data_IF_480109053087
#
_entry.id   IF_480109053087
#
_cell.length_a   1.000
_cell.length_b   1.000
_cell.length_c   1.000
_cell.angle_alpha   90.00
_cell.angle_beta   90.00
_cell.angle_gamma   90.00
#
_symmetry.space_group_name_H-M   'P 1'
#
loop_
_entity.id
_entity.type
_entity.pdbx_description
1 polymer ?
#
# COMPACT_ATOMS: atom_id res chain seq x y z
N UNK A 1 -6.19 23.38 1.66
CA UNK A 1 -5.58 23.32 2.95
C UNK A 1 -5.39 21.64 4.00
N UNK A 2 -6.60 20.84 3.34
CA UNK A 2 -6.77 19.13 3.50
C UNK A 2 -5.96 18.20 3.03
N UNK A 3 -5.92 18.92 1.54
CA UNK A 3 -4.55 18.03 0.93
C UNK A 3 -3.32 17.85 1.44
N UNK A 4 -2.91 18.89 1.68
CA UNK A 4 -1.55 19.43 2.64
C UNK A 4 -1.73 18.68 4.25
N UNK A 5 -2.74 18.75 4.42
CA UNK A 5 -2.64 17.83 5.46
C UNK A 5 -2.45 16.33 5.57
N UNK A 6 -3.13 15.70 4.58
CA UNK A 6 -2.67 14.37 4.03
C UNK A 6 -1.27 14.56 3.35
N UNK A 7 -1.02 14.88 3.05
CA UNK A 7 0.42 15.19 2.23
C UNK A 7 1.53 14.75 3.38
N UNK A 8 1.47 15.69 3.97
CA UNK A 8 2.45 16.09 5.44
C UNK A 8 2.07 14.39 6.48
N UNK A 9 0.95 13.50 6.27
CA UNK A 9 0.59 12.31 7.12
C UNK A 9 1.44 11.73 6.00
N UNK A 10 1.37 11.87 5.05
CA UNK A 10 2.01 10.42 4.48
C UNK A 10 3.48 10.41 4.19
N UNK A 11 3.69 11.51 4.42
CA UNK A 11 5.27 12.31 4.52
C UNK A 11 5.99 11.37 5.92
N UNK A 12 5.35 11.92 6.98
CA UNK A 12 5.47 11.42 8.54
C UNK A 12 5.11 10.10 8.51
N UNK A 13 4.52 8.93 7.96
CA UNK A 13 4.52 8.27 7.96
C UNK A 13 5.47 7.16 7.20
N UNK A 14 5.86 7.38 6.02
CA UNK A 14 6.79 7.23 5.15
C UNK A 14 8.19 7.09 6.03
N UNK A 15 8.60 8.17 6.59
CA UNK A 15 9.60 8.37 6.95
C UNK A 15 10.14 7.20 8.68
N UNK A 16 8.85 7.12 9.45
CA UNK A 16 8.83 6.26 9.91
C UNK A 16 8.86 4.59 9.66
N UNK A 17 8.18 4.51 8.86
CA UNK A 17 8.63 3.34 8.19
C UNK A 17 9.84 2.91 7.27
N UNK A 18 9.94 3.78 6.53
CA UNK A 18 12.10 3.45 5.70
C UNK A 18 12.65 3.44 7.15
N UNK A 19 12.37 4.33 8.49
CA UNK A 19 13.96 3.84 9.36
C UNK A 19 13.38 2.29 10.03
N UNK A 20 12.14 2.35 9.67
CA UNK A 20 11.98 0.36 10.51
C UNK A 20 12.12 -0.93 9.75
N UNK A 21 12.47 -0.19 8.26
CA UNK A 21 12.65 -0.97 7.67
C UNK A 21 14.69 -0.73 7.13
N UNK A 22 14.77 0.05 7.69
CA UNK A 22 16.28 -0.19 7.39
C UNK A 22 16.79 -0.59 8.73
N UNK A 23 16.22 -0.12 9.36
CA UNK A 23 16.86 -1.14 11.15
C UNK A 23 16.60 -2.62 10.53
N UNK A 24 15.25 -3.08 10.01
CA UNK A 24 15.29 -4.38 10.03
C UNK A 24 16.50 -4.98 8.68
N UNK A 25 16.75 -4.70 7.95
CA UNK A 25 17.90 -4.35 6.90
C UNK A 25 18.99 -4.84 7.52
N UNK A 26 19.46 -3.87 8.53
CA UNK A 26 20.81 -4.26 9.73
C UNK A 26 20.52 -5.34 10.55
N UNK A 27 19.83 -5.56 11.07
CA UNK A 27 19.38 -6.59 11.77
C UNK A 27 19.61 -7.85 11.31
N UNK A 28 19.10 -8.45 9.79
CA UNK A 28 19.03 -9.49 9.26
C UNK A 28 20.60 -9.49 8.46
N UNK A 29 21.22 -8.47 7.94
CA UNK A 29 22.59 -8.50 8.14
C UNK A 29 23.90 -9.08 8.89
N UNK A 30 23.25 -8.81 10.12
CA UNK A 30 23.98 -8.71 11.49
C UNK A 30 23.84 -10.07 11.77
N UNK A 31 22.29 -10.99 11.39
CA UNK A 31 22.70 -12.09 11.88
C UNK A 31 22.89 -13.02 10.90
N UNK A 32 22.95 -12.96 9.51
CA UNK A 32 23.37 -13.45 8.29
C UNK A 32 25.41 -13.65 8.72
N UNK A 33 25.87 -12.52 9.43
CA UNK A 33 27.59 -12.78 9.61
C UNK A 33 28.27 -13.76 11.06
N UNK A 34 26.85 -14.42 11.66
CA UNK A 34 27.62 -15.02 12.42
C UNK A 34 27.26 -16.49 12.56
N UNK A 35 26.55 -16.88 11.10
CA UNK A 35 26.11 -18.46 11.14
C UNK A 35 26.91 -18.95 10.29
N UNK A 36 28.46 -18.17 10.11
CA UNK A 36 29.63 -18.99 9.16
C UNK A 36 30.69 -19.96 9.82
N UNK A 37 30.67 -19.68 10.91
CA UNK A 37 31.69 -20.55 11.56
C UNK A 37 31.36 -21.44 12.80
N UNK A 38 30.63 -22.65 12.76
CA UNK A 38 30.39 -24.09 13.58
C UNK A 38 29.67 -25.14 12.25
N UNK A 39 30.88 -25.69 11.45
CA UNK A 39 30.61 -26.78 11.19
C UNK A 39 31.78 -28.07 11.21
N UNK A 40 31.52 -29.05 12.61
CA UNK A 40 32.17 -30.33 12.58
C UNK A 40 31.25 -31.28 13.65
N UNK A 41 30.85 -32.29 13.24
CA UNK A 41 30.64 -33.22 13.99
C UNK A 41 29.47 -33.96 14.59
N UNK A 42 28.50 -34.66 13.86
CA UNK A 42 28.73 -36.25 14.04
C UNK A 42 27.73 -36.32 15.37
N UNK A 43 26.23 -36.95 15.22
CA UNK A 43 25.59 -38.46 14.56
C UNK A 43 24.09 -38.31 14.61
N UNK A 44 23.43 -39.09 14.09
CA UNK A 44 22.17 -39.95 14.29
C UNK A 44 20.95 -39.85 15.24
N UNK A 45 20.47 -39.77 14.79
CA UNK A 45 19.15 -40.60 15.25
C UNK A 45 17.32 -39.84 15.67
N UNK A 46 16.40 -40.27 14.69
CA UNK A 46 14.94 -40.87 15.16
C UNK A 46 14.23 -39.81 15.03
N UNK A 47 12.85 -39.61 14.41
CA UNK A 47 11.78 -39.58 14.82
C UNK A 47 11.04 -38.28 14.49
N UNK A 48 10.39 -38.21 13.30
CA UNK A 48 9.48 -37.24 12.97
C UNK A 48 8.38 -36.49 14.07
N UNK A 49 8.26 -34.99 13.14
CA UNK A 49 7.12 -34.75 13.58
C UNK A 49 7.29 -33.61 12.56
N UNK A 50 6.27 -33.96 11.37
CA UNK A 50 6.25 -32.76 10.69
C UNK A 50 5.38 -31.45 10.61
N UNK A 51 6.00 -30.63 11.05
CA UNK A 51 5.36 -29.06 11.31
C UNK A 51 5.30 -29.04 9.62
N UNK A 52 3.77 -28.69 8.70
CA UNK A 52 4.51 -28.11 7.26
C UNK A 52 4.45 -26.51 7.90
N UNK A 53 5.49 -25.97 7.73
CA UNK A 53 5.47 -24.49 7.38
C UNK A 53 5.91 -24.47 5.66
N UNK A 54 4.86 -23.86 5.27
CA UNK A 54 4.36 -23.83 3.87
C UNK A 54 5.48 -22.07 3.76
N UNK A 55 6.86 -22.52 3.15
CA UNK A 55 7.27 -21.30 2.90
C UNK A 55 7.01 -20.76 1.55
N UNK A 56 6.97 -19.65 1.33
CA UNK A 56 6.18 -19.04 0.22
C UNK A 56 7.39 -19.11 -0.57
N UNK A 57 7.74 -19.78 -1.43
CA UNK A 57 8.76 -19.59 -2.52
C UNK A 57 8.79 -17.98 -3.41
N UNK A 58 9.69 -17.27 -2.83
CA UNK A 58 9.22 -16.38 -3.84
C UNK A 58 10.12 -15.79 -4.79
N UNK A 59 9.56 -16.31 -5.46
CA UNK A 59 10.24 -16.38 -7.06
C UNK A 59 10.79 -14.76 -7.38
N UNK A 60 11.92 -14.57 -7.36
CA UNK A 60 12.80 -13.54 -7.90
C UNK A 60 12.16 -12.90 -8.86
N UNK A 61 11.20 -12.02 -9.21
CA UNK A 61 10.56 -11.21 -9.68
C UNK A 61 11.57 -10.46 -10.12
N UNK A 62 11.56 -10.09 -11.58
CA UNK A 62 12.19 -9.05 -12.25
C UNK A 62 12.21 -7.74 -12.02
N UNK A 63 12.91 -6.70 -10.74
CA UNK A 63 12.62 -6.08 -9.75
C UNK A 63 13.13 -4.56 -10.97
N UNK A 64 13.04 -4.53 -11.86
CA UNK A 64 13.71 -3.37 -13.01
C UNK A 64 12.47 -2.33 -13.07
N UNK A 65 11.09 -2.65 -13.08
CA UNK A 65 10.00 -1.61 -13.51
C UNK A 65 8.95 -2.30 -12.36
N UNK A 66 8.54 -0.94 -11.68
CA UNK A 66 7.19 -0.62 -11.10
C UNK A 66 5.90 -1.15 -12.29
N UNK A 67 5.67 -2.50 -11.85
CA UNK A 67 4.20 -2.98 -12.79
C UNK A 67 2.80 -3.06 -11.47
N UNK A 68 2.66 -1.85 -11.49
CA UNK A 68 1.11 -2.08 -10.52
C UNK A 68 0.06 -2.75 -11.63
N UNK A 69 -0.71 -3.46 -11.25
CA UNK A 69 -1.91 -4.12 -11.41
C UNK A 69 -3.20 -2.92 -11.26
N UNK A 70 -4.63 -3.49 -11.43
CA UNK A 70 -5.49 -2.24 -11.39
C UNK A 70 -5.86 -2.54 -9.86
N UNK A 71 -6.54 -1.50 -9.38
CA UNK A 71 -7.11 -1.44 -8.17
C UNK A 71 -8.44 -1.66 -7.73
N UNK A 72 -9.04 -2.21 -8.68
CA UNK A 72 -10.40 -3.21 -8.97
C UNK A 72 -10.04 -3.86 -10.01
N UNK A 73 -10.23 -4.72 -10.08
CA UNK A 73 -9.68 -5.97 -11.31
C UNK A 73 -10.88 -6.24 -11.86
N UNK A 74 -11.74 -6.13 -11.37
CA UNK A 74 -13.15 -6.57 -11.53
C UNK A 74 -13.80 -5.31 -12.58
N UNK A 75 -13.54 -4.00 -12.48
CA UNK A 75 -13.97 -3.18 -13.16
C UNK A 75 -12.63 -1.86 -13.43
N UNK A 76 -12.34 -1.89 -14.83
CA UNK A 76 -11.10 -1.14 -15.47
C UNK A 76 -11.50 0.03 -15.98
N UNK A 77 -12.71 0.21 -15.78
CA UNK A 77 -13.10 1.57 -16.59
C UNK A 77 -13.02 3.10 -15.96
N UNK A 78 -12.21 3.69 -16.21
CA UNK A 78 -12.03 5.12 -15.48
C UNK A 78 -12.91 5.66 -15.87
N UNK A 79 -13.45 6.71 -14.92
CA UNK A 79 -14.65 7.39 -15.20
C UNK A 79 -13.90 9.19 -14.95
N UNK A 80 -13.24 9.78 -14.17
CA UNK A 80 -12.69 10.40 -13.84
C UNK A 80 -11.15 10.23 -13.80
N UNK A 81 -9.91 11.25 -14.69
CA UNK A 81 -8.79 11.27 -15.19
C UNK A 81 -8.27 12.44 -14.09
N UNK A 82 -6.68 11.97 -14.09
CA UNK A 82 -6.08 13.02 -13.41
C UNK A 82 -5.48 14.57 -14.13
N UNK A 83 -6.26 15.35 -13.00
CA UNK A 83 -6.51 16.63 -13.48
C UNK A 83 -7.79 16.79 -13.92
N UNK A 84 -8.71 16.45 -14.36
CA UNK A 84 -9.96 16.25 -15.12
C UNK A 84 -10.56 17.54 -14.75
N UNK A 85 -11.04 18.37 -15.65
CA UNK A 85 -11.46 20.05 -16.01
C UNK A 85 -12.80 19.85 -15.67
N UNK A 86 -13.47 18.77 -14.97
CA UNK A 86 -14.92 18.71 -14.21
C UNK A 86 -14.84 18.47 -13.14
N UNK A 87 -13.52 18.56 -12.54
CA UNK A 87 -12.99 18.40 -11.29
C UNK A 87 -11.49 19.33 -10.72
N UNK A 88 -11.60 20.36 -11.05
CA UNK A 88 -10.31 21.13 -10.83
C UNK A 88 -9.53 20.83 -9.39
N UNK A 89 -8.31 19.86 -9.93
CA UNK A 89 -7.41 19.63 -8.45
C UNK A 89 -8.01 18.19 -8.52
N UNK A 90 -8.51 17.42 -9.23
CA UNK A 90 -8.72 15.75 -9.00
C UNK A 90 -7.12 15.32 -9.32
N UNK A 91 -6.70 14.70 -7.77
CA UNK A 91 -5.31 13.99 -7.42
C UNK A 91 -5.39 12.51 -7.92
N UNK A 92 -6.21 12.06 -8.76
CA UNK A 92 -6.12 11.08 -8.98
C UNK A 92 -6.98 10.31 -10.25
N UNK A 93 -7.07 8.94 -10.19
CA UNK A 93 -8.24 8.32 -11.24
C UNK A 93 -8.86 7.57 -10.24
N UNK A 94 -10.08 8.23 -10.65
CA UNK A 94 -11.48 6.97 -10.55
C UNK A 94 -11.86 5.79 -11.36
N UNK A 95 -12.21 5.08 -10.65
CA UNK A 95 -12.75 3.81 -11.03
C UNK A 95 -13.93 3.43 -10.35
N UNK A 96 -14.98 3.63 -11.90
CA UNK A 96 -16.07 2.99 -11.50
C UNK A 96 -16.31 2.08 -11.12
N UNK A 97 -16.73 1.37 -9.93
CA UNK A 97 -17.39 0.02 -9.32
C UNK A 97 -18.78 0.14 -8.18
N UNK A 98 -19.43 -0.60 -8.53
CA UNK A 98 -20.53 -1.20 -7.24
C UNK A 98 -19.63 -0.98 -6.23
N UNK A 99 -20.67 -0.44 -4.83
CA UNK A 99 -19.89 -0.55 -3.41
C UNK A 99 -19.99 -1.87 -3.36
N UNK A 100 -19.34 -2.19 -2.92
CA UNK A 100 -18.71 -3.69 -2.30
C UNK A 100 -17.78 -4.07 -3.81
N UNK A 101 -17.03 -3.33 -4.33
CA UNK A 101 -16.35 -4.43 -5.40
C UNK A 101 -14.88 -4.42 -4.48
N UNK A 102 -14.16 -5.26 -4.77
CA UNK A 102 -12.91 -5.62 -3.95
C UNK A 102 -11.82 -4.35 -4.38
N UNK A 103 -11.58 -4.06 -3.50
CA UNK A 103 -10.24 -3.38 -4.22
C UNK A 103 -8.98 -3.72 -3.56
N UNK A 104 -7.85 -3.87 -4.18
CA UNK A 104 -6.54 -4.65 -4.29
C UNK A 104 -5.08 -3.75 -4.17
N UNK A 105 -4.51 -4.00 -3.22
CA UNK A 105 -2.68 -3.40 -3.38
C UNK A 105 -2.73 -3.37 -4.97
N UNK A 106 -2.46 -2.50 -5.47
CA UNK A 106 -1.78 -2.50 -7.30
C UNK A 106 -0.05 -3.02 -6.91
N UNK A 107 0.18 -3.11 -5.75
CA UNK A 107 1.94 -3.30 -5.77
C UNK A 107 2.06 -4.06 -4.51
N UNK A 108 2.58 -4.50 -4.21
CA UNK A 108 3.53 -5.04 -2.61
C UNK A 108 4.06 -4.13 -1.96
N UNK A 109 3.61 -3.71 -0.77
CA UNK A 109 4.26 -2.89 0.04
C UNK A 109 3.58 -3.63 1.35
N UNK A 110 3.93 -2.28 2.42
CA UNK A 110 3.71 -1.96 3.52
C UNK A 110 2.39 -0.86 4.11
N UNK A 111 1.28 -1.07 4.45
CA UNK A 111 0.33 -0.32 4.59
C UNK A 111 0.91 1.01 5.74
N UNK A 112 0.78 2.10 4.83
CA UNK A 112 1.17 3.31 6.16
C UNK A 112 0.20 4.31 6.79
N UNK A 113 -0.82 3.75 6.06
CA UNK A 113 -1.92 4.83 6.87
C UNK A 113 -3.22 3.54 5.99
N UNK A 114 -4.20 3.89 7.41
CA UNK A 114 -5.80 3.17 7.02
C UNK A 114 -6.32 3.59 8.50
N UNK A 115 -7.01 4.84 7.74
CA UNK A 115 -8.13 5.54 9.10
C UNK A 115 -8.92 6.24 7.79
N UNK A 116 -9.81 6.66 8.69
CA UNK A 116 -11.18 7.35 8.51
C UNK A 116 -10.64 9.12 8.46
N UNK A 117 -11.20 9.63 7.35
CA UNK A 117 -11.36 11.24 7.46
C UNK A 117 -12.42 11.78 7.70
N UNK A 118 -12.80 12.43 8.92
CA UNK A 118 -14.21 12.91 9.47
C UNK A 118 -14.10 14.02 9.98
N UNK A 119 -15.44 14.85 9.75
CA UNK A 119 -15.83 15.61 10.98
C UNK A 119 -16.26 15.66 12.14
N UNK A 120 -16.16 16.94 12.88
CA UNK A 120 -16.59 16.85 14.43
C UNK A 120 -17.34 16.08 14.59
N UNK A 121 -18.69 15.88 13.34
CA UNK A 121 -20.45 15.52 14.10
C UNK A 121 -20.08 14.09 13.90
N UNK A 122 -18.54 13.35 13.30
CA UNK A 122 -18.59 12.19 12.91
C UNK A 122 -19.10 11.80 11.37
N UNK A 123 -19.55 13.16 10.90
CA UNK A 123 -19.75 12.51 9.08
C UNK A 123 -18.55 12.22 8.11
N UNK A 124 -18.22 11.61 7.43
CA UNK A 124 -17.22 11.39 6.66
C UNK A 124 -16.72 12.57 5.60
N UNK A 125 -15.47 13.14 5.51
CA UNK A 125 -15.10 14.17 4.52
C UNK A 125 -14.18 13.82 3.78
N UNK A 126 -13.66 14.22 2.45
CA UNK A 126 -12.40 14.18 1.79
C UNK A 126 -12.42 13.12 1.43
N UNK A 127 -11.61 12.14 1.19
CA UNK A 127 -11.30 10.95 1.25
C UNK A 127 -11.86 9.53 1.75
N UNK A 128 -12.71 10.15 3.02
CA UNK A 128 -13.51 9.29 3.66
C UNK A 128 -12.97 8.61 4.31
N UNK A 129 -12.77 7.03 3.85
CA UNK A 129 -11.97 5.99 4.17
C UNK A 129 -11.40 5.63 3.11
N UNK A 130 -10.03 5.61 3.96
CA UNK A 130 -8.56 5.41 3.01
C UNK A 130 -7.85 4.63 3.39
N UNK A 131 -6.61 4.77 2.47
CA UNK A 131 -5.38 3.14 2.48
C UNK A 131 -4.20 4.11 2.03
N UNK A 132 -3.52 4.19 2.44
CA UNK A 132 -1.92 3.96 2.19
C UNK A 132 -0.75 3.04 2.30
N UNK A 133 -0.16 2.92 0.68
CA UNK A 133 0.63 1.74 0.94
C UNK A 133 1.58 2.21 0.16
N UNK A 134 2.92 2.54 1.01
CA UNK A 134 4.69 2.48 0.88
C UNK A 134 4.68 1.05 0.02
N UNK A 135 5.33 1.11 -0.94
CA UNK A 135 5.70 -0.17 -2.05
C UNK A 135 7.25 -0.05 -2.03
N UNK A 136 7.37 -1.87 -1.87
CA UNK A 136 8.55 -2.08 -1.78
C UNK A 136 9.83 -1.62 -2.94
N UNK A 137 9.14 -1.25 -4.45
CA UNK A 137 9.61 -1.13 -5.66
C UNK A 137 9.75 0.79 -5.79
N UNK A 138 10.81 1.23 -6.10
CA UNK A 138 10.90 2.22 -6.28
C UNK A 138 10.59 3.15 -7.96
N UNK A 139 10.61 4.29 -7.73
CA UNK A 139 10.69 4.82 -9.44
C UNK A 139 12.43 4.99 -10.07
N UNK A 140 12.36 4.96 -11.30
CA UNK A 140 13.40 5.18 -11.63
C UNK A 140 14.41 6.13 -11.07
N UNK A 141 13.96 7.03 -10.21
CA UNK A 141 14.70 8.19 -9.77
C UNK A 141 15.53 7.23 -8.14
N UNK A 142 14.94 6.11 -7.81
CA UNK A 142 15.28 6.24 -6.59
C UNK A 142 14.31 5.91 -5.69
N UNK A 143 13.26 6.84 -5.64
CA UNK A 143 11.82 6.74 -4.76
C UNK A 143 10.93 6.13 -4.44
N UNK A 144 10.89 5.65 -3.27
CA UNK A 144 9.73 5.10 -2.94
C UNK A 144 8.42 5.73 -3.73
N UNK A 145 7.69 4.55 -4.14
CA UNK A 145 6.14 5.02 -4.87
C UNK A 145 5.17 4.60 -3.70
N UNK A 146 4.37 4.97 -3.56
CA UNK A 146 2.80 4.99 -2.58
C UNK A 146 1.81 4.81 -3.05
N UNK A 147 0.59 4.46 -3.40
CA UNK A 147 -0.60 4.35 -3.52
C UNK A 147 -1.59 4.73 -2.33
N UNK A 148 -2.86 5.53 -2.67
CA UNK A 148 -3.83 5.86 -2.03
C UNK A 148 -5.16 4.99 -2.99
N UNK A 149 -6.40 4.32 -1.84
CA UNK A 149 -6.85 3.99 -1.91
C UNK A 149 -8.19 4.78 -1.14
N UNK A 150 -9.30 5.43 -2.03
CA UNK A 150 -10.27 6.06 -1.23
C UNK A 150 -11.31 5.38 -1.45
N UNK A 151 -12.31 6.65 -0.69
CA UNK A 151 -14.28 6.04 -0.55
C UNK A 151 -14.22 4.94 -0.15
N UNK A 152 -13.69 4.11 0.44
CA UNK A 152 -14.14 2.74 0.69
C UNK A 152 -15.03 2.32 1.91
N UNK A 153 -15.61 1.50 1.48
CA UNK A 153 -16.80 1.22 2.67
C UNK A 153 -16.55 0.67 3.59
N UNK A 154 -15.60 -0.20 3.87
CA UNK A 154 -14.78 -0.96 4.36
C UNK A 154 -13.20 -1.01 4.35
N UNK A 155 -12.37 -0.93 5.50
CA UNK A 155 -10.59 -1.22 5.18
C UNK A 155 -10.72 -2.51 5.77
N UNK A 156 -9.80 -3.51 5.31
CA UNK A 156 -9.86 -4.92 5.78
C UNK A 156 -7.94 -5.07 6.08
N UNK A 157 -7.45 -3.87 5.79
CA UNK A 157 -5.85 -4.01 6.50
C UNK A 157 -5.54 -2.81 7.47
N UNK A 158 -4.15 -3.55 8.30
CA UNK A 158 -4.18 -1.79 9.42
C UNK A 158 -2.66 -1.53 9.18
N UNK A 159 -2.64 -0.18 9.21
CA UNK A 159 -0.97 0.21 9.57
C UNK A 159 -0.02 -1.20 10.40
N UNK A 160 0.91 -0.62 9.31
CA UNK A 160 1.93 -1.58 9.84
C UNK A 160 1.80 -3.13 9.13
N UNK A 161 0.95 -3.52 8.64
CA UNK A 161 0.39 -4.85 8.32
C UNK A 161 1.50 -4.55 6.48
N UNK A 162 2.09 -5.86 6.30
CA UNK A 162 2.39 -6.26 5.18
C UNK A 162 1.12 -6.69 4.04
N UNK A 163 1.56 -5.71 2.92
CA UNK A 163 0.19 -6.88 1.83
C UNK A 163 1.40 -7.08 0.12
N UNK A 164 0.25 -8.49 -0.42
CA UNK A 164 1.10 -8.77 -1.43
C UNK A 164 0.67 -7.70 -2.58
N UNK A 165 1.31 -8.07 -4.26
CA UNK A 165 0.31 -7.35 -5.08
C UNK A 165 -0.83 -7.97 -5.32
N UNK A 166 -2.09 -7.65 -5.46
CA UNK A 166 -3.67 -8.24 -5.98
C UNK A 166 -4.21 -8.61 -4.21
N UNK A 167 -3.01 -8.57 -3.37
CA UNK A 167 -3.99 -8.90 -2.02
C UNK A 167 -5.30 -7.62 -1.89
N UNK A 168 -6.04 -8.03 -1.32
CA UNK A 168 -7.96 -7.68 -1.28
C UNK A 168 -7.54 -6.32 0.11
N UNK A 169 -7.63 -5.23 0.06
CA UNK A 169 -7.17 -4.44 0.85
C UNK A 169 -8.74 -3.65 1.62
N UNK A 170 -9.69 -3.62 0.77
CA UNK A 170 -10.84 -3.17 1.03
C UNK A 170 -12.06 -3.51 0.32
N UNK A 171 -12.87 -2.77 0.72
CA UNK A 171 -14.62 -2.64 0.04
C UNK A 171 -14.94 -1.40 -0.91
N UNK A 172 -14.77 -1.59 -1.90
CA UNK A 172 -15.30 -0.21 -2.58
C UNK A 172 -16.45 0.70 -1.79
N UNK A 173 -16.58 2.13 -1.86
CA UNK A 173 -17.80 2.06 -1.51
C UNK A 173 -18.13 3.68 -1.64
N UNK A 174 -18.57 4.65 -1.03
CA UNK A 174 -18.89 5.90 -1.19
C UNK A 174 -18.89 7.09 -0.23
N UNK A 175 -17.85 6.84 0.44
CA UNK A 175 -17.53 7.84 1.52
C UNK A 175 -16.89 8.94 1.52
N UNK A 176 -16.94 9.81 2.37
CA UNK A 176 -16.33 11.21 2.04
C UNK A 176 -16.92 12.22 0.99
N UNK A 177 -15.63 12.83 0.30
CA UNK A 177 -16.61 13.43 -0.82
C UNK A 177 -16.72 12.91 -1.95
N UNK A 178 -17.91 12.02 -2.18
CA UNK A 178 -18.15 11.16 -3.49
C UNK A 178 -19.39 11.47 -3.58
N UNK A 179 -19.76 11.45 -5.04
CA UNK A 179 -21.45 11.59 -5.71
C UNK A 179 -21.90 10.35 -5.98
N UNK A 180 -20.84 9.11 -5.87
CA UNK A 180 -21.29 7.84 -6.23
C UNK A 180 -20.41 6.48 -5.79
N UNK A 181 -20.65 5.47 -6.04
CA UNK A 181 -19.43 4.29 -5.54
C UNK A 181 -18.49 3.96 -6.55
N UNK A 182 -17.26 4.45 -6.37
CA UNK A 182 -16.08 4.32 -7.05
C UNK A 182 -15.02 3.93 -6.24
N UNK A 183 -13.94 3.53 -7.02
CA UNK A 183 -12.21 3.70 -6.02
C UNK A 183 -11.30 4.49 -6.69
N UNK A 184 -11.21 5.56 -6.04
CA UNK A 184 -10.30 6.72 -6.19
C UNK A 184 -8.97 6.37 -6.05
N UNK A 185 -8.05 6.36 -6.93
CA UNK A 185 -6.31 5.59 -6.79
C UNK A 185 -5.45 6.86 -7.31
N UNK A 186 -4.66 6.91 -6.07
CA UNK A 186 -3.63 8.15 -6.92
C UNK A 186 -1.93 7.15 -6.63
N UNK A 187 -1.43 7.40 -7.34
CA UNK A 187 0.23 7.27 -7.31
C UNK A 187 0.81 8.23 -7.10
N UNK A 188 1.84 8.18 -5.75
CA UNK A 188 2.66 9.33 -5.49
C UNK A 188 4.21 8.75 -5.32
N UNK A 189 4.68 10.24 -4.96
CA UNK A 189 6.44 9.99 -5.11
C UNK A 189 6.87 11.11 -4.63
N UNK A 190 7.36 10.77 -3.71
CA UNK A 190 7.89 11.80 -2.19
C UNK A 190 8.36 13.74 -2.84
N UNK A 191 8.55 13.79 -4.01
CA UNK A 191 9.43 14.79 -4.84
C UNK A 191 7.62 15.23 -5.62
N UNK A 192 7.06 14.76 -5.81
CA UNK A 192 5.75 15.88 -5.93
C UNK A 192 4.87 16.32 -5.01
N UNK A 193 5.77 17.90 -4.95
CA UNK A 193 5.31 18.82 -4.35
C UNK A 193 4.33 19.60 -5.22
N UNK A 194 2.86 19.12 -4.68
CA UNK A 194 1.80 19.89 -5.66
C UNK A 194 2.35 21.48 -5.82
N UNK A 195 2.72 21.98 -6.09
CA UNK A 195 2.68 23.35 -6.90
C UNK A 195 1.36 23.98 -6.81
N UNK A 196 0.96 24.40 -6.49
CA UNK A 196 -0.41 25.02 -6.49
C UNK A 196 -0.45 26.00 -7.66
#
# INVERSE_FOLDING_TARGET
>A
AELNAVNAEIAKAAEIYKKKLEAKKKKKAATTTTTTTTQAAQDNNSTTKQETTTEATTKAEDNSKLKMTYPVPSQTKITCGYGSAGYAGHTGVDFSCPAGSAVVAAESGIVIISKDLTNSDGSYRSYGRYIVIMHDKTDSAGNYVYTLYAHNNSRLVSEGQYVSKGQQIAWSGSTGNSTGPHCHFEVRTPTAEYSN
#
